data_IF_241566488572
#
_entry.id   IF_241566488572
#
_cell.length_a   1.000
_cell.length_b   1.000
_cell.length_c   1.000
_cell.angle_alpha   90.00
_cell.angle_beta   90.00
_cell.angle_gamma   90.00
#
_symmetry.space_group_name_H-M   'P 1'
#
loop_
_entity.id
_entity.type
_entity.pdbx_description
1 polymer ?
#
# COMPACT_ATOMS: atom_id res chain seq x y z
N UNK A 1 -22.77 -7.71 44.15
CA UNK A 1 -23.13 -7.81 42.88
C UNK A 1 -21.42 -7.30 42.44
N UNK A 2 -20.86 -8.33 41.72
CA UNK A 2 -19.54 -8.05 41.11
C UNK A 2 -19.59 -7.44 39.60
N UNK A 3 -19.45 -5.99 39.12
CA UNK A 3 -19.46 -5.30 38.15
C UNK A 3 -18.47 -5.70 36.85
N UNK A 4 -18.94 -6.64 36.37
CA UNK A 4 -17.82 -6.98 35.01
C UNK A 4 -17.30 -5.88 34.21
N UNK A 5 -15.52 -5.85 33.97
CA UNK A 5 -14.78 -4.68 33.45
C UNK A 5 -15.60 -5.19 32.44
N UNK A 6 -15.33 -3.71 31.39
CA UNK A 6 -15.34 -3.80 30.19
C UNK A 6 -14.08 -4.72 29.27
N UNK A 7 -14.66 -5.95 28.41
CA UNK A 7 -13.79 -6.39 27.48
C UNK A 7 -12.97 -5.59 26.64
N UNK A 8 -11.30 -5.26 26.51
CA UNK A 8 -10.64 -4.51 26.04
C UNK A 8 -11.79 -4.88 24.63
N UNK A 9 -11.53 -3.84 23.65
CA UNK A 9 -11.39 -3.62 22.58
C UNK A 9 -10.27 -3.92 21.49
N UNK A 10 -9.87 -5.20 20.85
CA UNK A 10 -8.82 -5.58 20.50
C UNK A 10 -9.52 -4.84 18.98
N UNK A 11 -8.16 -4.03 18.31
CA UNK A 11 -8.78 -3.42 17.13
C UNK A 11 -8.27 -5.15 16.28
N UNK A 12 -8.55 -4.96 15.70
CA UNK A 12 -8.18 -6.25 14.28
C UNK A 12 -6.96 -5.91 13.99
N UNK A 13 -6.02 -6.45 14.84
CA UNK A 13 -4.45 -6.38 14.05
C UNK A 13 -4.51 -7.36 12.77
N UNK A 14 -4.19 -7.18 11.89
CA UNK A 14 -4.18 -8.13 10.77
C UNK A 14 -2.76 -8.83 11.21
N UNK A 15 -3.50 -10.21 11.71
CA UNK A 15 -1.97 -10.88 11.99
C UNK A 15 -1.59 -11.28 10.74
N UNK A 16 -0.72 -10.78 9.95
CA UNK A 16 0.00 -10.80 8.95
C UNK A 16 0.92 -12.42 9.43
N UNK A 17 0.91 -13.78 9.24
CA UNK A 17 1.73 -14.66 9.64
C UNK A 17 3.05 -14.68 8.91
N UNK A 18 4.14 -14.16 9.59
CA UNK A 18 4.45 -15.87 10.64
C UNK A 18 6.07 -16.05 9.98
N UNK A 19 7.43 -15.17 10.60
CA UNK A 19 8.14 -16.17 10.33
C UNK A 19 8.76 -17.64 10.19
N UNK A 20 8.44 -17.73 9.11
CA UNK A 20 8.68 -18.95 8.71
C UNK A 20 8.34 -19.78 7.18
N UNK A 21 9.42 -19.93 6.28
CA UNK A 21 9.10 -20.08 4.91
C UNK A 21 9.18 -18.43 4.36
N UNK A 22 9.31 -18.13 2.99
CA UNK A 22 8.59 -17.19 2.20
C UNK A 22 7.37 -17.93 1.44
N UNK A 23 6.28 -16.92 2.27
CA UNK A 23 5.26 -17.46 1.81
C UNK A 23 5.25 -16.69 0.24
N UNK A 24 4.07 -17.32 -0.69
CA UNK A 24 3.75 -16.99 -1.88
C UNK A 24 2.54 -15.87 -1.50
N UNK A 25 3.49 -14.92 -1.79
CA UNK A 25 2.41 -13.17 -2.29
C UNK A 25 1.38 -13.47 -2.77
N UNK A 26 0.11 -13.40 -2.36
CA UNK A 26 -1.13 -13.41 -3.10
C UNK A 26 -1.10 -13.13 -4.19
N UNK A 27 -1.43 -13.66 -5.68
CA UNK A 27 -2.04 -13.21 -7.16
C UNK A 27 -0.22 -13.17 -7.76
N UNK A 28 1.21 -13.55 -6.66
CA UNK A 28 2.24 -13.90 -7.50
C UNK A 28 2.57 -15.21 -7.83
N UNK A 29 3.58 -15.01 -9.02
CA UNK A 29 4.53 -16.57 -9.08
C UNK A 29 4.84 -16.59 -7.81
N UNK A 30 5.12 -18.07 -7.69
CA UNK A 30 6.49 -18.58 -6.55
C UNK A 30 7.82 -17.82 -6.64
N UNK A 31 8.19 -17.68 -8.17
CA UNK A 31 9.77 -17.24 -8.28
C UNK A 31 9.53 -15.57 -8.00
N UNK A 32 8.42 -14.57 -8.28
CA UNK A 32 8.67 -13.64 -8.14
C UNK A 32 8.47 -13.49 -6.97
N UNK A 33 6.94 -14.04 -5.88
CA UNK A 33 7.47 -13.93 -4.57
C UNK A 33 8.62 -14.02 -3.58
N UNK A 34 9.90 -15.43 -4.36
CA UNK A 34 10.57 -15.37 -4.30
C UNK A 34 12.02 -14.42 -3.86
N UNK A 35 12.27 -13.58 -5.28
CA UNK A 35 12.81 -12.44 -5.51
C UNK A 35 12.42 -11.42 -4.68
N UNK A 36 11.40 -11.16 -4.39
CA UNK A 36 10.89 -10.07 -3.15
C UNK A 36 11.22 -10.48 -2.41
N UNK A 37 11.27 -11.39 -1.71
CA UNK A 37 11.07 -12.00 -0.52
C UNK A 37 13.00 -11.80 -0.38
N UNK A 38 13.76 -12.17 -1.10
CA UNK A 38 15.13 -11.83 -1.72
C UNK A 38 15.59 -10.37 -1.44
N UNK A 39 15.19 -9.66 -1.95
CA UNK A 39 14.89 -8.31 -2.08
C UNK A 39 14.78 -7.78 -0.69
N UNK A 40 13.55 -8.05 0.00
CA UNK A 40 13.22 -7.10 1.38
C UNK A 40 14.32 -7.38 2.47
N UNK A 41 14.69 -8.50 2.38
CA UNK A 41 15.90 -9.26 3.35
C UNK A 41 17.14 -8.57 3.04
N UNK A 42 17.72 -7.86 1.90
CA UNK A 42 18.95 -7.51 1.37
C UNK A 42 18.82 -6.02 1.45
N UNK A 43 17.96 -5.51 0.90
CA UNK A 43 17.72 -3.65 0.81
C UNK A 43 18.51 -3.13 1.87
N UNK A 44 19.59 -2.77 2.00
CA UNK A 44 19.91 -2.15 3.00
C UNK A 44 19.32 -0.49 2.73
N UNK A 45 18.29 0.01 2.47
CA UNK A 45 17.39 0.69 1.82
C UNK A 45 15.98 1.44 2.87
N UNK A 46 15.99 2.70 3.43
CA UNK A 46 15.74 3.04 4.46
C UNK A 46 13.78 2.85 3.75
N UNK A 47 13.00 2.12 4.89
CA UNK A 47 11.46 1.92 4.81
C UNK A 47 11.48 0.42 3.86
N UNK A 48 12.67 -0.25 3.27
CA UNK A 48 12.26 -0.99 2.63
C UNK A 48 12.21 -2.52 3.85
N UNK A 49 11.28 -3.41 4.67
CA UNK A 49 11.41 -4.37 5.38
C UNK A 49 11.02 -5.83 4.91
N UNK A 50 11.01 -6.94 5.64
CA UNK A 50 10.55 -8.00 5.10
C UNK A 50 9.14 -8.09 5.35
N UNK A 51 8.38 -8.13 4.35
CA UNK A 51 6.90 -8.27 3.71
C UNK A 51 6.42 -7.01 3.41
N UNK A 52 6.78 -5.90 3.22
CA UNK A 52 6.50 -4.64 2.88
C UNK A 52 5.39 -4.56 1.29
N UNK A 53 5.92 -5.87 0.42
CA UNK A 53 4.94 -5.54 -0.81
C UNK A 53 4.16 -6.71 -0.94
N UNK A 54 3.99 -7.60 0.46
CA UNK A 54 2.39 -8.28 0.59
C UNK A 54 1.79 -7.50 1.65
N UNK A 55 2.28 -6.23 2.22
CA UNK A 55 1.18 -5.68 2.99
C UNK A 55 1.11 -4.44 1.94
N UNK A 56 1.71 -4.27 1.10
CA UNK A 56 1.81 -2.56 0.26
C UNK A 56 0.54 -3.44 -0.74
N UNK A 57 0.42 -4.78 -1.80
CA UNK A 57 -0.22 -5.01 -2.51
C UNK A 57 -1.27 -5.76 -1.64
N UNK A 58 -1.64 -5.99 -0.33
CA UNK A 58 -2.92 -6.59 0.37
C UNK A 58 -3.99 -5.01 0.98
N UNK A 59 -2.82 -3.96 1.29
CA UNK A 59 -3.92 -2.47 0.84
C UNK A 59 -4.24 -2.26 0.39
N UNK A 60 -3.68 -2.16 -0.95
CA UNK A 60 -3.80 -1.86 -2.44
C UNK A 60 -4.79 -2.38 -2.67
N UNK A 61 -5.08 -3.78 -2.82
CA UNK A 61 -6.19 -4.55 -3.38
C UNK A 61 -7.18 -4.44 -2.43
N UNK A 62 -7.36 -4.22 -0.92
CA UNK A 62 -8.35 -4.02 0.14
C UNK A 62 -9.35 -2.20 -0.31
N UNK A 63 -8.45 -1.61 -0.65
CA UNK A 63 -9.39 -0.36 -0.75
C UNK A 63 -9.80 -0.02 -2.48
N UNK A 64 -9.15 -1.17 -2.92
CA UNK A 64 -9.64 -1.02 -4.31
C UNK A 64 -10.63 -2.32 -4.53
N UNK A 65 -11.03 -2.92 -3.60
CA UNK A 65 -12.70 -4.04 -3.09
C UNK A 65 -13.37 -3.42 -1.78
N UNK A 66 -13.17 -1.86 -2.13
CA UNK A 66 -14.47 -1.18 -0.69
C UNK A 66 -15.95 -1.01 -1.82
N UNK A 67 -16.80 -1.04 -1.43
CA UNK A 67 -18.14 -0.97 -1.96
C UNK A 67 -18.11 0.47 -2.77
N UNK A 68 -18.81 0.89 -4.23
CA UNK A 68 -19.29 1.96 -4.70
C UNK A 68 -18.72 2.28 -6.15
N UNK A 69 -18.90 2.86 -6.47
CA UNK A 69 -18.39 3.48 -8.04
C UNK A 69 -17.31 4.15 -8.10
N UNK A 70 -17.13 5.16 -6.82
CA UNK A 70 -15.99 6.41 -6.72
C UNK A 70 -15.61 5.68 -5.40
N UNK A 71 -14.33 5.61 -5.06
CA UNK A 71 -13.40 5.87 -3.58
C UNK A 71 -13.30 7.14 -3.52
N UNK A 72 -13.94 6.97 -1.78
CA UNK A 72 -13.09 8.78 -0.94
C UNK A 72 -11.58 7.95 -0.66
N UNK A 73 -11.42 8.98 -0.77
CA UNK A 73 -9.52 8.40 -0.45
C UNK A 73 -9.28 8.92 1.18
N UNK A 74 -8.84 8.35 1.74
CA UNK A 74 -9.11 8.19 3.67
C UNK A 74 -7.64 9.06 4.05
N UNK A 75 -8.23 10.71 4.41
CA UNK A 75 -7.08 10.92 4.77
C UNK A 75 -6.44 10.27 6.17
N UNK A 76 -5.32 9.38 5.95
CA UNK A 76 -4.90 8.93 7.08
C UNK A 76 -4.66 9.38 8.41
N UNK A 77 -4.99 9.49 9.16
CA UNK A 77 -5.22 10.37 10.60
C UNK A 77 -4.15 10.21 11.31
N UNK A 78 -3.21 8.79 11.32
CA UNK A 78 -2.19 8.50 12.23
C UNK A 78 -0.53 8.50 11.71
N UNK A 79 0.44 8.77 12.47
CA UNK A 79 1.85 9.14 11.54
C UNK A 79 2.69 7.24 12.08
N UNK A 80 2.18 6.10 12.18
CA UNK A 80 2.76 4.97 12.29
C UNK A 80 3.21 4.41 10.69
N UNK A 81 4.70 3.82 10.89
CA UNK A 81 4.97 3.40 9.36
C UNK A 81 3.99 2.22 9.24
N UNK A 82 3.20 1.37 10.21
CA UNK A 82 2.69 0.15 9.69
C UNK A 82 1.53 0.70 9.08
N UNK A 83 0.63 1.52 9.53
CA UNK A 83 -0.39 2.35 9.83
C UNK A 83 -0.75 3.07 8.03
N UNK A 84 0.53 3.56 7.73
CA UNK A 84 0.80 4.45 6.92
C UNK A 84 0.53 3.49 5.50
N UNK A 85 0.84 1.89 5.26
CA UNK A 85 0.42 1.33 4.26
C UNK A 85 -1.03 1.09 4.12
N UNK A 86 -1.82 1.46 4.83
CA UNK A 86 -3.40 1.61 4.70
C UNK A 86 -3.66 2.69 4.10
N UNK A 87 -2.75 3.44 3.58
CA UNK A 87 -2.83 4.80 3.10
C UNK A 87 -2.68 3.88 1.35
N UNK A 88 -3.44 4.09 0.40
CA UNK A 88 -3.18 3.77 -1.07
C UNK A 88 -2.24 4.63 -1.53
N UNK A 89 -1.88 5.20 -1.31
CA UNK A 89 -1.03 6.41 -2.07
C UNK A 89 0.65 5.59 -1.12
N UNK A 90 0.83 6.03 -0.12
CA UNK A 90 2.03 5.06 0.45
C UNK A 90 1.92 3.82 0.32
N UNK A 91 1.28 2.70 0.08
CA UNK A 91 1.03 1.67 -0.51
C UNK A 91 1.36 1.96 -2.07
N UNK A 92 1.21 2.70 -2.80
CA UNK A 92 1.58 2.43 -4.04
C UNK A 92 3.25 2.93 -4.49
N UNK A 93 3.74 3.64 -3.69
CA UNK A 93 4.72 4.99 -3.18
C UNK A 93 5.83 3.71 -3.01
N UNK A 94 5.53 2.78 -1.64
CA UNK A 94 6.33 1.57 -1.68
C UNK A 94 6.56 0.21 -2.96
N UNK A 95 5.63 0.72 -3.70
CA UNK A 95 5.51 -0.82 -5.10
C UNK A 95 7.03 0.02 -5.68
N UNK A 96 6.28 1.31 -5.89
CA UNK A 96 7.42 2.60 -6.75
C UNK A 96 8.94 2.06 -6.30
N UNK A 97 9.14 2.11 -5.03
CA UNK A 97 10.49 2.06 -4.98
C UNK A 97 11.07 0.55 -4.84
N UNK A 98 10.23 -0.10 -4.52
CA UNK A 98 10.91 -1.74 -4.92
C UNK A 98 10.59 -2.41 -6.03
N UNK A 99 10.23 -2.04 -7.13
CA UNK A 99 10.33 -2.19 -8.83
C UNK A 99 11.48 -2.14 -9.19
N UNK A 100 12.30 -0.66 -9.19
CA UNK A 100 13.35 -0.88 -10.00
C UNK A 100 14.57 -1.68 -9.44
N UNK A 101 14.55 -2.24 -8.03
CA UNK A 101 15.23 -3.19 -7.57
C UNK A 101 15.19 -4.78 -7.42
N UNK A 102 14.03 -4.85 -8.43
CA UNK A 102 13.69 -6.95 -8.97
C UNK A 102 14.67 -7.35 -9.89
N UNK A 103 14.81 -8.04 -9.96
CA UNK A 103 15.71 -8.53 -11.27
C UNK A 103 14.25 -8.77 -12.50
N UNK A 104 14.76 -8.25 -13.78
CA UNK A 104 13.59 -8.55 -14.82
C UNK A 104 12.67 -8.93 -14.87
N UNK A 105 12.78 -10.50 -14.52
CA UNK A 105 11.54 -11.11 -14.83
C UNK A 105 10.69 -11.16 -13.97
N UNK A 106 10.95 -10.42 -12.52
CA UNK A 106 10.30 -10.51 -11.42
C UNK A 106 9.36 -9.02 -11.53
N UNK A 107 10.43 -8.16 -11.96
CA UNK A 107 9.94 -6.85 -12.17
C UNK A 107 8.45 -6.82 -13.05
N UNK A 108 8.72 -6.96 -14.28
CA UNK A 108 7.58 -7.43 -15.06
C UNK A 108 6.42 -7.79 -14.43
N UNK A 109 6.53 -8.82 -13.85
CA UNK A 109 5.24 -10.00 -13.25
C UNK A 109 4.63 -8.77 -12.08
N UNK A 110 5.37 -7.94 -11.36
CA UNK A 110 5.12 -6.84 -10.39
C UNK A 110 4.61 -5.88 -10.81
N UNK A 111 5.12 -5.18 -12.01
CA UNK A 111 4.77 -3.90 -12.90
C UNK A 111 3.37 -4.20 -13.77
N UNK A 112 3.13 -5.56 -14.45
CA UNK A 112 2.00 -6.14 -14.79
C UNK A 112 0.95 -6.04 -13.78
N UNK A 113 0.85 -6.37 -12.96
CA UNK A 113 0.40 -6.46 -11.56
C UNK A 113 -0.03 -4.78 -11.24
N UNK A 114 0.48 -4.12 -10.94
CA UNK A 114 0.54 -2.85 -10.17
C UNK A 114 0.13 -1.69 -11.32
N UNK A 115 -0.08 -2.24 -12.83
CA UNK A 115 -0.05 -1.56 -14.03
C UNK A 115 -2.24 -1.62 -13.67
N UNK A 116 -2.43 -2.90 -13.80
CA UNK A 116 -3.70 -3.35 -13.37
C UNK A 116 -4.41 -2.93 -11.83
N UNK A 117 -3.87 -2.79 -11.17
CA UNK A 117 -4.50 -1.71 -10.15
C UNK A 117 -4.18 -0.20 -10.21
N UNK A 118 -3.24 0.23 -10.92
CA UNK A 118 -3.02 1.26 -11.30
C UNK A 118 -4.47 2.12 -12.22
N UNK A 119 -4.67 1.24 -13.29
CA UNK A 119 -5.95 1.38 -13.73
C UNK A 119 -7.18 1.33 -13.18
N UNK A 120 -7.47 0.45 -12.08
CA UNK A 120 -8.53 0.47 -11.53
C UNK A 120 -8.47 1.38 -10.31
N UNK A 121 -7.41 1.91 -9.61
CA UNK A 121 -7.32 2.93 -8.82
C UNK A 121 -7.86 3.91 -9.79
N UNK A 122 -7.48 4.54 -11.09
CA UNK A 122 -7.74 5.37 -11.71
C UNK A 122 -9.14 5.57 -11.89
N UNK A 123 -9.59 4.72 -12.51
CA UNK A 123 -11.40 4.67 -12.54
C UNK A 123 -12.43 4.94 -11.76
N UNK A 124 -11.76 4.14 -10.56
CA UNK A 124 -12.38 4.79 -9.16
C UNK A 124 -12.26 5.43 -8.32
N UNK A 125 -11.34 6.52 -8.76
CA UNK A 125 -11.13 7.48 -7.99
C UNK A 125 -11.19 8.68 -8.77
N UNK A 126 -12.06 10.31 -7.97
CA UNK A 126 -11.91 11.31 -9.32
C UNK A 126 -10.78 12.10 -8.64
N UNK A 127 -10.30 13.24 -9.97
CA UNK A 127 -9.11 13.98 -9.73
C UNK A 127 -9.52 14.41 -8.47
N UNK A 128 -8.72 15.07 -7.50
CA UNK A 128 -8.45 16.06 -7.03
C UNK A 128 -8.36 17.40 -7.29
N UNK A 129 -9.39 18.15 -7.20
CA UNK A 129 -9.70 19.27 -7.85
C UNK A 129 -8.43 20.48 -7.16
N UNK A 130 -8.12 20.13 -6.54
CA UNK A 130 -6.92 21.06 -5.24
C UNK A 130 -5.40 20.10 -5.94
N UNK A 131 -5.43 19.50 -6.62
CA UNK A 131 -4.10 19.02 -6.97
C UNK A 131 -3.10 20.19 -7.55
N UNK A 132 -3.72 20.97 -8.48
CA UNK A 132 -2.67 22.26 -8.85
C UNK A 132 -2.36 22.91 -7.95
N UNK A 133 -2.73 23.49 -6.41
CA UNK A 133 -2.53 24.72 -6.01
C UNK A 133 -1.21 24.51 -4.96
N UNK A 134 -0.65 22.75 -5.19
CA UNK A 134 0.38 22.77 -4.22
C UNK A 134 2.01 23.01 -5.48
N UNK A 135 2.04 24.01 -5.30
CA UNK A 135 3.73 24.38 -5.94
C UNK A 135 4.93 23.76 -5.61
N UNK A 136 4.88 22.63 -4.63
CA UNK A 136 5.65 22.36 -3.58
C UNK A 136 5.48 20.33 -4.08
N UNK A 137 4.46 20.02 -4.98
CA UNK A 137 4.30 18.75 -5.26
C UNK A 137 5.03 18.89 -6.59
N UNK A 138 5.79 17.77 -6.57
CA UNK A 138 6.88 16.86 -7.53
C UNK A 138 6.10 15.25 -7.09
N UNK A 139 5.80 14.77 -7.94
CA UNK A 139 5.75 13.20 -7.76
C UNK A 139 4.86 12.35 -8.86
N UNK A 140 4.98 11.60 -8.55
CA UNK A 140 4.12 10.45 -9.31
C UNK A 140 2.15 11.09 -9.56
N UNK A 141 1.62 10.55 -10.30
CA UNK A 141 0.40 10.86 -10.66
C UNK A 141 -0.66 11.04 -10.04
N UNK A 142 -0.35 9.76 -8.98
CA UNK A 142 -1.68 9.11 -7.53
C UNK A 142 -0.99 10.23 -6.89
N UNK A 143 -0.50 10.87 -6.42
CA UNK A 143 -0.47 11.75 -5.50
C UNK A 143 -1.11 13.46 -5.69
N UNK A 144 -0.92 13.76 -7.14
CA UNK A 144 -1.67 14.90 -7.92
C UNK A 144 -3.33 14.26 -7.88
N UNK A 145 -4.10 13.24 -8.08
CA UNK A 145 -4.75 12.28 -8.03
C UNK A 145 -5.52 12.33 -6.72
N UNK A 146 -4.95 11.48 -5.64
CA UNK A 146 -5.15 11.11 -4.25
C UNK A 146 -5.01 12.24 -3.10
N UNK A 147 -4.14 12.85 -3.25
CA UNK A 147 -3.95 13.90 -2.28
C UNK A 147 -4.06 14.91 -2.37
N UNK A 148 -5.49 15.97 -2.39
CA UNK A 148 -5.72 17.15 -2.02
C UNK A 148 -4.71 18.17 -1.01
N UNK A 149 -4.49 19.23 -1.83
CA UNK A 149 -4.24 20.60 -0.64
C UNK A 149 -5.01 20.25 0.76
N UNK A 150 -4.71 20.02 1.77
CA UNK A 150 -5.56 20.69 2.98
C UNK A 150 -6.08 21.65 2.61
N UNK A 151 -7.53 21.83 2.69
CA UNK A 151 -8.48 22.59 2.28
C UNK A 151 -8.42 23.47 4.00
N UNK A 152 -7.88 23.08 5.20
CA UNK A 152 -7.27 23.79 5.95
C UNK A 152 -6.09 23.40 6.99
N UNK A 153 -5.12 24.57 6.36
CA UNK A 153 -3.41 24.82 7.79
C UNK A 153 -3.74 26.51 7.81
#
# INVERSE_FOLDING_TARGET
>A
MPRRRPGALRAPHVRLSGWGRPCRIDRLSRRTSAAVHRLERRADIDDVWPGCVEVALHWYRQFLAQPGRYLEIPYAVCPCPSDSLEDVAEARDMLERVLPLLPAPARQELEDTVVRLDEELWRRTLPDPFAGRDPWRRGAWWHYRLRGARPFG
#
